data_IF_900725330551
#
_entry.id   IF_900725330551
#
_cell.length_a   1.000
_cell.length_b   1.000
_cell.length_c   1.000
_cell.angle_alpha   90.00
_cell.angle_beta   90.00
_cell.angle_gamma   90.00
#
_symmetry.space_group_name_H-M   'P 1'
#
loop_
_entity.id
_entity.type
_entity.pdbx_description
1 polymer ?
#
# COMPACT_ATOMS: atom_id res chain seq x y z
N UNK A 1 4.45 25.14 -19.53
CA UNK A 1 3.54 24.16 -19.84
C UNK A 1 2.77 23.17 -18.86
N UNK A 2 1.87 23.15 -18.95
CA UNK A 2 1.09 22.54 -18.03
C UNK A 2 -0.13 21.26 -17.80
N UNK A 3 0.49 20.67 -19.10
CA UNK A 3 0.31 19.07 -19.62
C UNK A 3 1.27 18.38 -19.76
N UNK A 4 0.93 17.10 -19.36
CA UNK A 4 2.08 15.90 -18.82
C UNK A 4 2.34 15.30 -21.07
N UNK A 5 3.20 15.37 -21.52
CA UNK A 5 3.44 14.77 -22.65
C UNK A 5 4.38 13.37 -22.66
N UNK A 6 3.79 12.84 -21.52
CA UNK A 6 4.05 11.03 -21.36
C UNK A 6 2.99 10.67 -21.12
N UNK A 7 3.08 8.79 -21.56
CA UNK A 7 2.05 8.32 -21.28
C UNK A 7 2.07 7.49 -19.76
N UNK A 8 3.23 7.82 -19.16
CA UNK A 8 3.31 7.20 -17.27
C UNK A 8 2.52 8.11 -16.78
N UNK A 9 1.93 7.31 -15.76
CA UNK A 9 1.26 8.02 -14.64
C UNK A 9 2.13 8.19 -13.39
N UNK A 10 1.69 9.42 -12.89
CA UNK A 10 2.05 10.01 -11.56
C UNK A 10 1.01 10.23 -10.91
N UNK A 11 1.37 9.20 -9.91
CA UNK A 11 0.64 9.15 -8.47
C UNK A 11 0.38 10.05 -7.99
N UNK A 12 -0.72 10.10 -7.06
CA UNK A 12 -0.41 11.13 -6.11
C UNK A 12 -0.18 10.81 -4.83
N UNK A 13 0.20 12.12 -3.89
CA UNK A 13 0.73 11.67 -2.78
C UNK A 13 -0.03 10.87 -1.51
N UNK A 14 0.20 9.66 -1.38
CA UNK A 14 -0.26 8.68 -0.39
C UNK A 14 0.15 8.09 0.38
N UNK A 15 -0.66 8.07 1.53
CA UNK A 15 -0.54 7.86 3.20
C UNK A 15 -0.16 6.37 3.46
N UNK A 16 -1.00 5.38 2.54
CA UNK A 16 -0.17 3.99 2.56
C UNK A 16 0.94 3.32 2.65
N UNK A 17 1.86 3.68 2.00
CA UNK A 17 3.64 3.35 2.30
C UNK A 17 3.75 3.54 3.59
N UNK A 18 3.51 4.59 4.49
CA UNK A 18 3.66 5.32 6.11
C UNK A 18 2.88 4.37 6.64
N UNK A 19 1.90 4.17 6.36
CA UNK A 19 1.17 2.96 7.16
C UNK A 19 1.56 1.48 6.82
N UNK A 20 1.75 1.08 5.88
CA UNK A 20 2.33 -0.04 5.60
C UNK A 20 3.80 -0.04 6.58
N UNK A 21 4.50 0.80 6.49
CA UNK A 21 5.88 0.66 7.13
C UNK A 21 5.75 0.54 8.78
N UNK A 22 4.51 1.37 9.50
CA UNK A 22 4.46 1.33 10.60
C UNK A 22 3.09 -0.05 11.05
N UNK A 23 2.67 -1.01 9.92
CA UNK A 23 1.99 -1.72 10.25
C UNK A 23 3.20 -3.26 10.46
N UNK A 24 4.09 -3.37 9.29
CA UNK A 24 5.29 -4.13 9.42
C UNK A 24 6.18 -4.22 10.52
N UNK A 25 6.55 -2.72 11.19
CA UNK A 25 7.12 -2.86 12.85
C UNK A 25 6.09 -3.06 13.98
N UNK A 26 4.75 -2.88 14.00
CA UNK A 26 4.09 -3.46 14.98
C UNK A 26 3.96 -5.08 14.71
N UNK A 27 3.76 -5.42 13.70
CA UNK A 27 3.53 -6.85 13.46
C UNK A 27 4.93 -7.71 13.97
N UNK A 28 6.53 -7.07 13.58
CA UNK A 28 7.58 -7.54 13.81
C UNK A 28 7.74 -7.68 15.72
N UNK A 29 7.48 -6.41 16.09
CA UNK A 29 7.90 -6.53 17.51
C UNK A 29 6.29 -6.95 18.13
N UNK A 30 5.46 -7.09 17.56
CA UNK A 30 4.38 -7.73 18.11
C UNK A 30 4.38 -9.49 18.21
N UNK A 31 5.02 -9.81 17.46
CA UNK A 31 5.38 -10.66 17.16
C UNK A 31 6.44 -11.27 18.07
N UNK A 32 7.26 -10.71 18.43
CA UNK A 32 8.25 -10.58 19.56
C UNK A 32 8.06 -10.46 20.78
N UNK A 33 6.78 -9.66 20.77
CA UNK A 33 6.15 -9.28 22.44
C UNK A 33 5.47 -10.82 22.74
N UNK A 34 4.40 -11.21 21.51
CA UNK A 34 4.29 -12.42 22.06
C UNK A 34 4.67 -13.64 22.26
N UNK A 35 5.83 -13.66 21.60
CA UNK A 35 6.74 -14.88 22.17
C UNK A 35 7.64 -14.87 23.32
N UNK A 36 7.75 -13.60 23.78
CA UNK A 36 8.65 -13.65 24.87
C UNK A 36 7.84 -12.96 26.03
N UNK A 37 6.37 -12.78 25.78
CA UNK A 37 5.68 -11.39 27.22
C UNK A 37 4.21 -11.90 26.96
N UNK A 38 4.10 -13.27 25.87
CA UNK A 38 2.96 -13.76 25.79
C UNK A 38 1.27 -12.42 25.55
N UNK A 39 1.79 -11.53 25.08
CA UNK A 39 0.90 -10.42 25.18
C UNK A 39 0.58 -10.67 23.26
N UNK A 40 -0.42 -10.63 22.76
CA UNK A 40 -0.73 -10.47 21.53
C UNK A 40 -1.27 -9.01 20.88
N UNK A 41 -1.76 -8.04 21.88
CA UNK A 41 -2.50 -6.89 21.39
C UNK A 41 -1.55 -5.95 20.61
N UNK A 42 -0.06 -5.72 20.83
CA UNK A 42 0.30 -5.46 19.48
C UNK A 42 0.12 -5.72 17.95
N UNK A 43 0.42 -7.10 17.99
CA UNK A 43 0.33 -8.00 17.05
C UNK A 43 -0.92 -7.88 16.31
N UNK A 44 -2.08 -8.18 16.82
CA UNK A 44 -3.29 -8.26 16.95
C UNK A 44 -4.04 -6.78 15.70
N UNK A 45 -3.07 -5.53 16.65
CA UNK A 45 -3.20 -3.84 16.14
C UNK A 45 -2.65 -3.74 14.70
N UNK A 46 -1.34 -4.38 15.03
CA UNK A 46 -0.44 -4.36 13.66
C UNK A 46 -1.11 -5.37 12.43
N UNK A 47 -1.92 -6.20 12.79
CA UNK A 47 -2.29 -6.95 11.35
C UNK A 47 -3.71 -6.52 11.20
N UNK A 48 -4.40 -6.02 11.97
CA UNK A 48 -5.50 -4.69 11.49
C UNK A 48 -5.18 -3.77 10.72
N UNK A 49 -4.00 -2.73 11.02
CA UNK A 49 -3.03 -1.73 10.15
C UNK A 49 -2.80 -2.50 9.17
N UNK A 50 -2.15 -3.40 9.00
CA UNK A 50 -1.34 -4.07 8.09
C UNK A 50 -2.90 -4.33 6.42
N UNK A 51 -4.03 -5.20 7.02
CA UNK A 51 -5.53 -5.60 6.34
C UNK A 51 -5.64 -4.47 5.90
N UNK A 52 -5.88 -3.25 7.02
CA UNK A 52 -6.57 -1.61 6.65
C UNK A 52 -5.62 -1.29 5.30
N UNK A 53 -4.32 -1.12 5.50
CA UNK A 53 -3.40 -0.54 4.58
C UNK A 53 -3.85 -1.22 3.10
N UNK A 54 -3.64 -2.66 3.04
CA UNK A 54 -3.50 -3.48 1.64
C UNK A 54 -4.83 -3.32 0.71
N UNK A 55 -6.22 -2.84 1.77
CA UNK A 55 -7.32 -3.16 1.16
C UNK A 55 -7.36 -1.43 1.33
N UNK A 56 -6.97 -0.35 1.31
CA UNK A 56 -7.30 0.97 0.96
C UNK A 56 -6.30 1.14 -0.23
N UNK A 57 -4.85 0.89 0.08
CA UNK A 57 -4.09 0.95 -1.10
C UNK A 57 -4.36 0.31 -2.61
N UNK A 58 -4.34 -1.46 -2.43
CA UNK A 58 -5.48 -1.97 -3.76
C UNK A 58 -6.68 -1.10 -4.40
N UNK A 59 -7.30 -0.49 -3.55
CA UNK A 59 -8.86 0.05 -3.87
C UNK A 59 -8.50 1.87 -4.79
N UNK A 60 -7.30 2.32 -4.11
CA UNK A 60 -6.82 3.33 -4.99
C UNK A 60 -6.12 2.71 -6.21
N UNK A 61 -5.56 1.54 -6.15
CA UNK A 61 -5.07 1.33 -7.77
C UNK A 61 -6.03 1.12 -8.33
N UNK A 62 -7.35 0.39 -8.11
CA UNK A 62 -8.13 0.12 -8.87
C UNK A 62 -9.00 1.18 -9.37
N UNK A 63 -9.11 2.12 -8.84
CA UNK A 63 -9.72 3.70 -8.87
C UNK A 63 -8.74 4.26 -10.12
N UNK A 64 -7.25 4.64 -9.52
CA UNK A 64 -6.37 4.83 -10.85
C UNK A 64 -6.55 4.40 -12.13
N UNK A 65 -6.64 2.91 -11.98
CA UNK A 65 -6.74 2.29 -13.64
C UNK A 65 -8.02 2.13 -14.25
N UNK A 66 -9.24 2.13 -13.29
CA UNK A 66 -10.30 1.55 -14.21
C UNK A 66 -11.54 2.94 -14.03
N UNK A 67 -11.29 3.79 -12.56
CA UNK A 67 -12.09 5.23 -12.89
C UNK A 67 -11.55 6.10 -13.58
N UNK A 68 -10.16 6.68 -13.20
CA UNK A 68 -9.03 7.45 -13.71
C UNK A 68 -8.69 7.21 -15.06
N UNK A 69 -8.42 6.26 -15.38
CA UNK A 69 -8.01 5.71 -16.58
C UNK A 69 -6.51 5.80 -17.00
N UNK A 70 -5.80 5.90 -15.42
CA UNK A 70 -4.22 6.01 -15.62
C UNK A 70 -3.29 4.97 -16.06
N UNK A 71 -4.35 3.81 -16.58
CA UNK A 71 -3.26 2.28 -16.46
C UNK A 71 -3.06 2.70 -18.04
N UNK A 72 -2.80 3.56 -18.89
CA UNK A 72 -2.07 3.48 -20.24
C UNK A 72 -1.44 2.25 -20.72
N UNK A 73 -1.05 1.84 -22.23
CA UNK A 73 0.16 0.58 -22.43
C UNK A 73 0.89 0.20 -22.07
N UNK A 74 1.97 1.20 -21.79
CA UNK A 74 3.49 1.39 -20.84
C UNK A 74 3.45 1.43 -19.78
N UNK A 75 2.08 1.91 -19.30
CA UNK A 75 2.28 1.63 -17.46
C UNK A 75 1.59 0.23 -16.95
N UNK A 76 0.65 -0.70 -18.41
CA UNK A 76 0.26 -1.83 -18.13
C UNK A 76 0.93 -2.43 -18.38
N UNK A 77 2.12 -2.27 -19.33
CA UNK A 77 3.29 -3.01 -19.43
C UNK A 77 4.26 -3.25 -18.36
N UNK A 78 4.25 -2.11 -17.71
CA UNK A 78 5.48 -2.39 -16.37
C UNK A 78 4.98 -2.80 -15.48
N UNK A 79 3.42 -2.72 -15.11
CA UNK A 79 2.64 -3.74 -14.07
C UNK A 79 2.62 -5.29 -14.46
N UNK A 80 3.02 -5.37 -15.64
CA UNK A 80 3.66 -7.04 -16.08
C UNK A 80 4.88 -7.84 -15.70
N UNK A 81 5.72 -6.47 -15.58
CA UNK A 81 6.81 -7.19 -15.16
C UNK A 81 7.47 -7.02 -13.67
N UNK A 82 6.36 -6.10 -12.71
CA UNK A 82 7.02 -6.18 -11.52
C UNK A 82 5.84 -7.59 -10.74
#
# INVERSE_FOLDING_TARGET
MAHQAHAYHMVDPSPWPLTGAVAALLMTSGLAIWFHFHSTTLMTVGMALLLLTMYQWWRDIVREGTYQGHHTPPVQKGLRYG
#
